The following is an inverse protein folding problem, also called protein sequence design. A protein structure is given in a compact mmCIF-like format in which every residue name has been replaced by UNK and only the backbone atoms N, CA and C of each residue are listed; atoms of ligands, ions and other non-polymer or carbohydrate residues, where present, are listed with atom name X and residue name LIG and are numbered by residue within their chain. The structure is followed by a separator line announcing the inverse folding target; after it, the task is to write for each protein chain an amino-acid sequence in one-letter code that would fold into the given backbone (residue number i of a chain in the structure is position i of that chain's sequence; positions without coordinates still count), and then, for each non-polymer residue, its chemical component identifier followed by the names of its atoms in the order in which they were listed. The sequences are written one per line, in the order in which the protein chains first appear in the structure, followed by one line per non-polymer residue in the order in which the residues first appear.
data_IF_150516321773
#
_entry.id   IF_150516321773
#
_cell.length_a   1.000
_cell.length_b   1.000
_cell.length_c   1.000
_cell.angle_alpha   90.00
_cell.angle_beta   90.00
_cell.angle_gamma   90.00
#
_symmetry.space_group_name_H-M   'P 1'
#
loop_
_entity.id
_entity.type
_entity.pdbx_description
1 polymer ?
#
# COMPACT_ATOMS: atom_id res chain seq x y z
N UNK A 1 -25.50 2.93 4.59
CA UNK A 1 -25.17 1.95 5.69
C UNK A 1 -23.30 1.48 5.60
N UNK A 2 -22.56 2.63 6.65
CA UNK A 2 -21.28 2.95 5.67
C UNK A 2 -20.02 1.63 7.03
N UNK A 3 -19.87 0.48 5.42
CA UNK A 3 -18.59 -0.63 5.38
C UNK A 3 -17.20 0.47 5.95
N UNK A 4 -17.10 1.29 6.51
CA UNK A 4 -15.87 1.38 6.69
C UNK A 4 -15.21 1.19 8.34
N UNK A 5 -15.65 -0.07 8.61
CA UNK A 5 -14.85 -0.27 10.26
C UNK A 5 -13.77 -1.16 9.99
N UNK A 6 -13.61 -1.67 9.26
CA UNK A 6 -12.31 -3.07 9.09
C UNK A 6 -11.20 -2.47 9.15
N UNK A 7 -11.05 -1.11 8.18
CA UNK A 7 -9.73 -0.73 8.18
C UNK A 7 -8.87 0.17 9.16
N UNK A 8 -9.69 0.69 10.13
CA UNK A 8 -9.34 1.64 11.26
C UNK A 8 -9.46 0.04 12.50
N UNK A 9 -10.37 -0.17 12.74
CA UNK A 9 -10.31 -1.71 13.87
C UNK A 9 -8.90 -2.18 13.48
N UNK A 10 -7.97 -2.80 12.10
CA UNK A 10 -7.02 -3.42 11.76
C UNK A 10 -5.67 -2.36 12.36
N UNK A 11 -5.81 -1.03 12.11
CA UNK A 11 -4.80 -0.26 12.43
C UNK A 11 -4.78 0.06 13.50
N UNK A 12 -5.65 -0.27 14.37
CA UNK A 12 -5.95 0.15 15.98
C UNK A 12 -5.21 -1.35 16.33
N UNK A 13 -5.60 -2.20 16.16
CA UNK A 13 -4.93 -3.56 16.72
C UNK A 13 -3.30 -3.37 16.38
N UNK A 14 -3.09 -3.49 15.15
CA UNK A 14 -1.93 -3.42 15.27
C UNK A 14 -0.83 -2.43 16.10
N UNK A 15 -1.65 -0.98 16.23
CA UNK A 15 -0.46 0.02 17.13
C UNK A 15 -1.18 -0.86 18.13
N UNK A 16 -2.12 -1.07 19.30
CA UNK A 16 -1.88 -1.59 20.52
C UNK A 16 -1.21 -3.08 20.40
N UNK A 17 -0.97 -3.98 19.92
CA UNK A 17 0.20 -4.97 19.60
C UNK A 17 1.32 -4.07 19.94
N UNK A 18 1.96 -3.24 19.13
CA UNK A 18 3.04 -2.32 19.05
C UNK A 18 3.70 -1.86 20.28
N UNK A 19 2.23 -0.92 20.69
CA UNK A 19 2.34 -0.34 22.17
C UNK A 19 3.32 -1.48 23.33
N UNK A 20 1.99 -2.69 23.26
CA UNK A 20 2.28 -3.67 24.27
C UNK A 20 4.05 -3.94 24.67
N UNK A 21 4.06 -4.19 22.90
CA UNK A 21 5.29 -4.62 23.64
C UNK A 21 6.67 -3.73 23.29
N UNK A 22 6.58 -2.42 23.19
CA UNK A 22 7.24 -1.12 23.64
C UNK A 22 6.88 -1.18 25.06
N UNK A 23 6.26 -1.27 25.54
CA UNK A 23 5.58 -0.84 27.12
C UNK A 23 6.78 -2.13 27.89
N UNK A 24 6.66 -3.86 27.14
CA UNK A 24 7.51 -4.71 27.81
C UNK A 24 8.82 -4.43 27.84
N UNK A 25 9.06 -4.40 26.15
CA UNK A 25 10.38 -3.60 26.37
C UNK A 25 11.24 -2.51 27.04
N UNK A 26 10.41 -1.93 27.30
CA UNK A 26 10.62 -0.39 28.35
C UNK A 26 10.92 -1.02 29.83
N UNK A 27 10.16 -1.96 30.38
CA UNK A 27 9.76 -2.83 31.25
C UNK A 27 11.34 -3.14 31.60
N UNK A 28 11.86 -4.21 30.88
CA UNK A 28 13.05 -5.41 30.78
C UNK A 28 14.31 -4.21 31.08
N UNK A 29 13.89 -3.22 30.03
CA UNK A 29 15.43 -2.08 30.24
C UNK A 29 15.46 -1.57 31.69
N UNK A 30 14.49 -0.78 32.08
CA UNK A 30 14.12 -0.15 33.39
C UNK A 30 14.85 -1.14 34.57
N UNK A 31 14.19 -2.42 34.40
CA UNK A 31 14.50 -3.68 35.22
C UNK A 31 16.25 -3.37 35.52
N UNK A 32 17.21 -3.41 34.48
CA UNK A 32 18.49 -3.71 34.72
C UNK A 32 19.33 -2.57 34.93
N UNK A 33 18.23 -1.20 34.92
CA UNK A 33 18.98 -0.13 35.42
C UNK A 33 18.41 -0.41 36.58
N UNK A 34 17.40 -0.46 36.78
CA UNK A 34 16.85 -0.46 38.39
C UNK A 34 17.95 -1.22 39.31
N UNK A 35 17.92 -2.66 38.70
CA UNK A 35 18.83 -3.66 39.44
C UNK A 35 20.15 -3.22 39.44
N UNK A 36 21.16 -2.19 38.40
CA UNK A 36 22.65 -2.20 38.39
C UNK A 36 22.68 -0.74 39.37
N UNK A 37 21.97 0.29 39.46
CA UNK A 37 21.40 1.31 40.17
C UNK A 37 21.37 0.51 42.06
N UNK A 38 20.63 -0.30 42.38
CA UNK A 38 20.55 -0.86 43.17
C UNK A 38 21.63 -1.48 43.51
N UNK A 39 22.63 -2.03 42.93
CA UNK A 39 24.14 -2.72 42.74
C UNK A 39 25.02 -1.28 43.00
N UNK A 40 24.56 -0.08 43.32
CA UNK A 40 25.77 0.90 42.49
C UNK A 40 26.47 0.84 41.90
N UNK A 41 26.43 -0.33 41.09
CA UNK A 41 27.37 -0.17 39.91
C UNK A 41 26.71 -0.47 38.53
N UNK A 42 27.35 0.49 37.98
CA UNK A 42 27.02 0.68 36.30
C UNK A 42 27.92 0.21 35.22
N UNK A 43 29.02 -0.73 36.33
CA UNK A 43 29.61 -1.70 35.02
C UNK A 43 28.17 -2.83 34.82
N UNK A 44 27.69 -3.33 36.12
CA UNK A 44 26.65 -3.99 36.12
C UNK A 44 25.39 -3.71 35.24
N UNK A 45 24.98 -2.43 35.18
CA UNK A 45 24.31 -1.73 34.02
C UNK A 45 24.18 -2.39 32.90
N UNK A 46 25.45 -2.07 32.15
CA UNK A 46 26.42 -1.84 30.88
C UNK A 46 26.30 -3.17 30.63
N UNK A 47 26.64 -4.15 31.46
CA UNK A 47 26.53 -5.42 31.07
C UNK A 47 25.30 -5.91 31.07
N UNK A 48 24.53 -5.82 31.89
CA UNK A 48 23.08 -6.51 31.73
C UNK A 48 22.02 -5.90 30.33
N UNK A 49 22.33 -4.65 30.18
CA UNK A 49 22.03 -3.91 28.52
C UNK A 49 22.52 -4.20 27.19
N UNK A 50 23.86 -4.64 27.42
CA UNK A 50 24.46 -5.20 26.32
C UNK A 50 23.80 -6.86 26.32
N UNK A 51 24.00 -7.19 26.58
CA UNK A 51 23.68 -8.69 27.31
C UNK A 51 21.85 -8.81 26.39
N UNK A 52 20.76 -7.77 26.88
CA UNK A 52 20.02 -7.40 26.44
C UNK A 52 19.65 -6.89 25.08
N UNK A 53 20.44 -6.28 24.59
CA UNK A 53 20.52 -5.88 23.02
C UNK A 53 20.61 -7.20 22.31
N UNK A 54 22.17 -8.16 22.58
CA UNK A 54 22.58 -9.45 22.01
C UNK A 54 21.31 -10.52 21.80
N UNK A 55 20.52 -10.49 23.27
CA UNK A 55 19.68 -11.70 23.20
C UNK A 55 18.62 -11.12 22.54
N UNK A 56 17.77 -9.82 22.30
CA UNK A 56 16.89 -8.72 21.53
C UNK A 56 17.30 -9.23 19.69
N UNK A 57 18.84 -9.06 19.62
CA UNK A 57 18.68 -9.35 18.04
C UNK A 57 18.91 -10.45 17.95
N UNK A 58 19.18 -11.77 18.84
CA UNK A 58 18.75 -13.07 18.47
C UNK A 58 17.28 -13.65 18.55
N UNK A 59 17.04 -12.83 19.10
CA UNK A 59 15.42 -13.26 19.16
C UNK A 59 14.43 -12.69 17.99
N UNK A 60 15.01 -11.34 18.03
CA UNK A 60 14.22 -10.44 16.64
C UNK A 60 14.60 -11.35 15.03
N UNK A 61 16.03 -11.45 15.31
CA UNK A 61 16.22 -12.73 13.57
C UNK A 61 15.70 -13.85 13.57
N UNK A 62 15.16 -14.55 15.09
CA UNK A 62 14.17 -15.88 14.89
C UNK A 62 13.09 -15.29 14.39
N UNK A 63 12.29 -14.34 15.27
CA UNK A 63 10.84 -14.00 15.03
C UNK A 63 11.18 -13.71 13.32
N UNK A 64 12.03 -12.57 13.35
CA UNK A 64 11.50 -12.07 11.28
C UNK A 64 11.54 -13.07 10.28
N UNK A 65 12.39 -14.41 10.94
CA UNK A 65 12.23 -15.84 9.93
C UNK A 65 11.14 -16.60 10.48
N UNK A 66 10.22 -16.47 11.07
CA UNK A 66 9.30 -17.06 11.53
C UNK A 66 8.14 -16.38 10.60
N UNK A 67 8.36 -15.09 11.07
CA UNK A 67 7.21 -14.05 10.51
C UNK A 67 6.99 -13.80 8.58
N UNK A 68 8.14 -13.92 8.05
CA UNK A 68 7.70 -13.78 6.97
C UNK A 68 6.84 -14.66 6.10
N UNK A 69 5.46 -13.74 5.22
CA UNK A 69 4.52 -14.48 4.79
C UNK A 69 4.94 -14.99 3.92
N UNK A 70 4.20 -16.62 3.22
CA UNK A 70 4.47 -17.43 2.11
C UNK A 70 4.04 -17.05 1.05
N UNK A 71 3.88 -16.92 -0.12
CA UNK A 71 3.54 -16.84 -1.85
C UNK A 71 2.27 -17.97 -1.66
N UNK A 72 1.07 -17.16 -1.47
CA UNK A 72 -0.09 -18.28 -2.15
C UNK A 72 0.13 -18.82 -3.42
N UNK A 73 0.98 -20.21 -3.24
CA UNK A 73 1.26 -20.44 -4.89
C UNK A 73 -0.16 -21.12 -5.92
N UNK A 74 -1.36 -20.93 -5.24
CA UNK A 74 -2.47 -21.02 -6.26
C UNK A 74 -3.17 -20.01 -6.09
N UNK A 75 -2.33 -18.71 -5.88
CA UNK A 75 -2.88 -17.92 -6.55
C UNK A 75 -2.78 -17.48 -8.11
N UNK A 76 -4.11 -17.43 -8.84
CA UNK A 76 -4.40 -16.82 -10.04
C UNK A 76 -5.28 -15.71 -9.94
N UNK A 77 -4.38 -14.97 -10.95
CA UNK A 77 -4.84 -13.35 -11.10
C UNK A 77 -6.28 -13.48 -11.68
N UNK A 78 -6.50 -14.58 -12.53
CA UNK A 78 -7.20 -14.67 -13.33
C UNK A 78 -8.58 -15.78 -13.15
N UNK A 79 -8.34 -16.44 -11.85
CA UNK A 79 -9.76 -16.89 -11.37
C UNK A 79 -10.65 -16.22 -10.10
N UNK A 80 -11.91 -15.88 -10.90
CA UNK A 80 -12.70 -14.63 -9.90
C UNK A 80 -13.38 -15.09 -9.21
N UNK A 81 -13.26 -16.55 -8.82
CA UNK A 81 -14.51 -17.21 -7.87
C UNK A 81 -14.01 -17.69 -6.50
N UNK A 82 -12.76 -17.88 -6.06
CA UNK A 82 -12.79 -17.71 -4.73
C UNK A 82 -11.04 -16.56 -4.32
N UNK A 83 -11.47 -16.08 -3.52
CA UNK A 83 -11.01 -14.79 -2.88
C UNK A 83 -9.69 -16.01 -2.23
N UNK A 84 -8.85 -16.35 -2.57
CA UNK A 84 -7.28 -16.45 -2.43
C UNK A 84 -6.33 -15.50 -2.30
N UNK A 85 -6.40 -15.11 -1.02
CA UNK A 85 -5.06 -13.96 -0.68
C UNK A 85 -3.67 -14.27 -1.60
N UNK A 86 -3.23 -13.38 -2.19
CA UNK A 86 -1.85 -13.48 -2.74
C UNK A 86 -0.72 -13.86 -2.11
N UNK A 87 -0.92 -13.13 -0.87
CA UNK A 87 0.18 -13.81 0.25
C UNK A 87 -0.47 -14.57 1.50
N UNK A 88 -0.13 -16.20 2.08
CA UNK A 88 -0.74 -16.47 2.71
C UNK A 88 -0.40 -16.45 4.50
N UNK A 89 -1.01 -16.08 5.04
CA UNK A 89 -0.56 -16.11 6.77
C UNK A 89 0.14 -17.91 7.17
N UNK A 90 1.48 -17.56 7.55
CA UNK A 90 2.44 -18.85 7.78
C UNK A 90 1.96 -19.38 8.59
N UNK A 91 1.29 -21.12 8.12
CA UNK A 91 1.53 -22.17 8.98
C UNK A 91 2.12 -22.44 9.91
N UNK A 92 3.56 -22.16 9.81
CA UNK A 92 5.00 -22.48 10.46
C UNK A 92 4.72 -22.51 11.60
N UNK A 93 3.93 -20.95 12.38
CA UNK A 93 3.88 -21.45 13.82
C UNK A 93 2.84 -22.31 14.53
N UNK A 94 1.90 -22.93 13.75
CA UNK A 94 0.95 -23.69 14.03
C UNK A 94 1.40 -25.39 13.89
N UNK A 95 2.13 -25.28 13.12
CA UNK A 95 2.77 -26.74 12.58
C UNK A 95 4.07 -26.82 14.15
N UNK A 96 5.22 -25.54 14.04
CA UNK A 96 6.11 -25.67 15.05
C UNK A 96 5.61 -25.53 16.55
N UNK A 97 3.99 -24.87 16.57
CA UNK A 97 3.57 -25.13 17.80
C UNK A 97 3.40 -26.59 18.20
N UNK A 98 2.65 -27.32 17.49
CA UNK A 98 2.84 -29.11 17.93
C UNK A 98 4.48 -30.17 17.71
N UNK A 99 4.96 -29.10 17.09
CA UNK A 99 6.26 -29.87 16.87
C UNK A 99 6.88 -29.42 18.58
N UNK A 100 6.77 -27.94 18.96
CA UNK A 100 7.85 -27.07 20.11
C UNK A 100 7.10 -27.86 21.22
N UNK A 101 5.54 -28.40 21.44
CA UNK A 101 5.22 -29.08 22.70
C UNK A 101 5.50 -29.94 22.66
N UNK A 102 5.40 -31.13 21.67
CA UNK A 102 6.30 -31.99 21.92
C UNK A 102 7.88 -32.32 22.13
N UNK A 103 8.47 -31.25 21.69
CA UNK A 103 9.81 -31.47 21.91
C UNK A 103 10.12 -30.35 23.48
N UNK A 104 9.11 -29.40 24.13
CA UNK A 104 9.06 -29.46 25.48
C UNK A 104 8.89 -30.50 26.32
N UNK A 105 7.32 -31.41 26.08
CA UNK A 105 7.91 -32.17 27.07
C UNK A 105 8.81 -33.14 26.81
N UNK A 106 9.46 -33.70 25.51
CA UNK A 106 10.89 -34.94 25.18
C UNK A 106 11.49 -34.14 25.87
N UNK A 107 12.07 -32.90 25.71
CA UNK A 107 13.51 -31.85 26.49
C UNK A 107 13.08 -32.56 28.27
N UNK A 108 12.23 -31.94 28.36
CA UNK A 108 11.66 -31.87 29.94
C UNK A 108 11.69 -33.58 30.31
N UNK A 109 11.39 -34.39 29.34
CA UNK A 109 11.83 -36.06 29.84
C UNK A 109 12.95 -36.48 29.97
N UNK A 110 13.82 -35.94 29.07
CA UNK A 110 14.95 -36.17 28.61
C UNK A 110 16.35 -35.69 28.60
N UNK A 111 15.91 -34.34 27.98
CA UNK A 111 17.47 -33.37 28.56
C UNK A 111 17.32 -32.36 29.33
N UNK A 112 16.54 -31.74 30.17
CA UNK A 112 16.39 -30.69 30.76
C UNK A 112 17.57 -30.68 32.08
N UNK A 113 18.26 -31.58 31.99
CA UNK A 113 19.57 -31.71 32.83
C UNK A 113 20.77 -31.09 32.14
N UNK A 114 20.95 -31.16 30.23
CA UNK A 114 22.01 -30.62 29.74
C UNK A 114 21.70 -28.98 29.51
N UNK A 115 20.27 -28.18 29.79
CA UNK A 115 20.31 -27.08 28.82
C UNK A 115 20.43 -25.94 29.96
N UNK A 116 20.31 -26.70 31.53
CA UNK A 116 20.65 -25.80 32.56
C UNK A 116 21.98 -25.21 32.31
N UNK A 117 22.93 -26.28 32.75
CA UNK A 117 24.26 -25.78 32.54
C UNK A 117 24.91 -24.76 31.65
N UNK A 118 24.56 -25.00 30.54
CA UNK A 118 25.07 -23.54 29.33
C UNK A 118 24.36 -22.30 29.82
N UNK A 119 22.93 -22.55 30.34
CA UNK A 119 22.77 -21.27 30.63
C UNK A 119 23.41 -20.47 32.01
N UNK A 120 23.86 -21.28 32.98
CA UNK A 120 24.82 -20.88 34.08
C UNK A 120 25.99 -21.10 33.95
N UNK A 121 26.65 -21.63 32.90
CA UNK A 121 27.95 -21.11 32.07
C UNK A 121 28.34 -19.53 31.85
N UNK A 122 27.10 -18.92 30.88
CA UNK A 122 26.78 -17.81 30.52
C UNK A 122 26.73 -16.56 31.99
N UNK A 123 25.84 -16.74 32.35
CA UNK A 123 25.19 -16.36 33.93
C UNK A 123 26.99 -16.00 34.58
N UNK A 124 27.31 -17.64 34.98
CA UNK A 124 28.88 -17.28 35.43
C UNK A 124 29.94 -16.74 34.58
N UNK A 125 29.95 -16.71 33.97
CA UNK A 125 31.47 -15.82 32.88
C UNK A 125 30.96 -14.23 33.29
N UNK A 126 29.57 -13.78 32.93
CA UNK A 126 29.02 -12.72 33.69
C UNK A 126 29.30 -12.36 35.00
N UNK A 127 29.02 -12.92 36.07
CA UNK A 127 29.12 -12.58 36.87
C UNK A 127 30.85 -12.58 37.34
N UNK A 128 31.77 -13.60 36.64
CA UNK A 128 33.02 -13.47 37.38
C UNK A 128 33.90 -12.41 36.55
N UNK A 129 33.37 -12.00 35.32
CA UNK A 129 34.16 -11.17 34.87
C UNK A 129 33.20 -9.48 35.00
N UNK A 130 32.22 -9.29 35.78
CA UNK A 130 31.54 -8.21 36.05
C UNK A 130 32.37 -7.17 37.59
N UNK A 131 33.45 -6.56 38.23
CA UNK A 131 33.55 -6.45 38.98
C UNK A 131 32.60 -5.45 40.31
N UNK A 132 32.49 -6.84 41.19
CA UNK A 132 30.84 -6.00 41.94
C UNK A 132 31.53 -6.94 43.17
N UNK A 133 31.14 -5.94 44.75
CA UNK A 133 31.84 -6.46 45.91
C UNK A 133 30.86 -6.74 46.56
N UNK A 134 29.48 -5.86 46.25
CA UNK A 134 28.60 -6.08 47.27
C UNK A 134 27.84 -7.33 47.83
N UNK A 135 27.86 -8.19 48.99
CA UNK A 135 26.79 -9.03 49.17
C UNK A 135 25.51 -9.71 48.34
N UNK A 136 24.93 -8.60 47.52
CA UNK A 136 23.90 -8.21 46.69
C UNK A 136 24.21 -9.18 45.60
N UNK A 137 25.50 -9.17 44.94
CA UNK A 137 25.95 -9.26 43.47
C UNK A 137 25.87 -11.07 43.37
N UNK A 138 25.69 -11.70 43.88
CA UNK A 138 24.99 -13.31 43.62
C UNK A 138 23.55 -12.76 43.21
N UNK A 139 22.75 -11.79 42.99
CA UNK A 139 21.78 -11.73 42.24
C UNK A 139 21.70 -12.05 40.97
N UNK A 140 23.53 -11.64 40.68
CA UNK A 140 23.66 -10.81 39.26
C UNK A 140 23.28 -12.04 37.84
N UNK A 141 23.54 -13.63 38.59
CA UNK A 141 23.38 -14.93 37.67
C UNK A 141 21.92 -14.91 37.18
N UNK A 142 20.98 -15.27 38.37
CA UNK A 142 19.64 -15.36 37.74
C UNK A 142 19.05 -14.37 37.44
N UNK A 143 19.22 -12.84 37.51
CA UNK A 143 18.85 -11.75 36.76
C UNK A 143 19.59 -12.12 35.56
N UNK A 144 20.76 -12.40 35.17
CA UNK A 144 21.36 -12.06 33.98
C UNK A 144 20.47 -13.51 33.04
N UNK A 145 20.36 -14.79 33.18
CA UNK A 145 19.61 -15.93 33.18
C UNK A 145 18.05 -15.41 32.60
N UNK A 146 17.55 -14.31 33.50
CA UNK A 146 15.85 -14.15 33.75
C UNK A 146 16.31 -12.97 32.36
N UNK A 147 16.77 -12.00 32.25
CA UNK A 147 16.79 -10.89 31.34
C UNK A 147 17.05 -11.91 29.84
N UNK A 148 18.13 -12.36 29.92
CA UNK A 148 18.39 -13.44 28.82
C UNK A 148 17.38 -13.91 27.78
N UNK A 149 16.09 -14.72 29.12
CA UNK A 149 15.35 -15.47 28.03
C UNK A 149 13.79 -14.65 27.57
N UNK A 150 13.90 -13.24 28.80
CA UNK A 150 13.17 -12.53 28.40
C UNK A 150 12.68 -11.69 27.32
N UNK A 151 14.60 -11.19 27.18
CA UNK A 151 14.38 -10.34 25.69
C UNK A 151 14.82 -11.21 24.64
N UNK A 152 15.17 -12.55 24.21
CA UNK A 152 14.68 -13.45 23.78
C UNK A 152 13.34 -13.50 23.12
N UNK A 153 12.36 -13.92 23.95
CA UNK A 153 11.29 -13.72 23.79
C UNK A 153 10.55 -12.45 23.31
N UNK A 154 10.71 -11.39 23.78
CA UNK A 154 10.15 -10.20 23.77
C UNK A 154 10.90 -9.62 22.50
N UNK A 155 12.41 -9.58 21.69
CA UNK A 155 12.65 -9.66 20.32
C UNK A 155 12.08 -10.81 19.45
N UNK A 156 11.93 -12.19 20.00
CA UNK A 156 11.21 -12.88 18.89
C UNK A 156 9.60 -12.21 18.45
N UNK A 157 8.78 -11.86 19.61
CA UNK A 157 7.48 -11.29 19.14
C UNK A 157 7.51 -10.00 18.45
N UNK A 158 8.27 -8.69 19.30
CA UNK A 158 8.19 -7.87 17.95
C UNK A 158 8.42 -8.53 16.60
N UNK A 159 9.84 -8.96 16.38
CA UNK A 159 9.89 -8.88 15.25
C UNK A 159 8.90 -9.81 14.43
N UNK A 160 8.58 -10.53 15.04
CA UNK A 160 7.67 -11.89 14.59
C UNK A 160 6.27 -11.22 13.83
N UNK A 161 5.68 -10.23 14.80
CA UNK A 161 4.51 -9.50 14.65
C UNK A 161 4.69 -8.00 13.57
N UNK A 162 5.70 -7.63 13.74
CA UNK A 162 5.96 -6.64 12.93
C UNK A 162 6.01 -7.23 11.22
N UNK A 163 6.84 -8.44 11.34
CA UNK A 163 7.08 -9.01 9.96
C UNK A 163 5.97 -9.41 9.37
N UNK A 164 5.00 -9.91 10.42
CA UNK A 164 3.52 -10.33 9.76
C UNK A 164 2.79 -9.76 9.66
N UNK A 165 2.43 -8.64 10.56
CA UNK A 165 1.92 -7.51 9.96
C UNK A 165 1.94 -6.58 9.03
N UNK A 166 3.15 -6.30 8.91
CA UNK A 166 3.39 -4.92 8.39
C UNK A 166 4.28 -5.79 6.75
N UNK A 167 4.81 -6.86 6.48
CA UNK A 167 5.12 -6.94 5.94
C UNK A 167 4.32 -7.27 4.18
N UNK A 168 3.64 -8.03 4.72
CA UNK A 168 2.48 -8.26 3.28
C UNK A 168 1.72 -6.99 2.63
N UNK A 169 2.01 -6.28 3.50
CA UNK A 169 1.17 -4.53 3.12
C UNK A 169 2.39 -3.49 2.31
N UNK A 170 3.69 -3.81 2.70
CA UNK A 170 4.75 -3.36 2.08
C UNK A 170 5.05 -4.43 0.48
N UNK A 171 4.91 -5.43 0.76
CA UNK A 171 4.95 -6.06 -0.62
C UNK A 171 3.98 -5.64 -1.65
N UNK A 172 2.62 -5.94 -1.18
CA UNK A 172 1.85 -5.32 -1.94
C UNK A 172 1.28 -3.79 -2.35
N UNK A 173 2.36 -2.77 -1.36
CA UNK A 173 2.16 -1.61 -1.94
C UNK A 173 3.34 -1.65 -3.11
N UNK A 174 4.47 -1.65 -2.58
CA UNK A 174 5.87 -1.96 -3.53
C UNK A 174 5.25 -2.42 -4.82
N UNK A 175 4.75 -3.45 -4.90
CA UNK A 175 4.09 -4.16 -6.43
C UNK A 175 3.07 -3.12 -7.14
N UNK A 176 2.10 -2.51 -6.75
CA UNK A 176 1.21 -1.69 -6.87
C UNK A 176 1.94 -0.79 -7.40
N UNK A 177 2.78 -0.15 -6.80
CA UNK A 177 3.48 1.17 -7.01
C UNK A 177 4.06 1.28 -8.39
N UNK A 178 4.82 -0.65 -8.49
CA UNK A 178 5.35 -0.83 -10.06
C UNK A 178 4.83 -0.96 -10.96
N UNK A 179 3.48 -1.01 -10.64
CA UNK A 179 2.32 -1.60 -11.73
C UNK A 179 1.76 -0.08 -12.44
N UNK A 180 1.90 0.70 -11.53
CA UNK A 180 1.33 2.26 -11.87
C UNK A 180 2.05 2.84 -12.31
N UNK A 181 3.66 2.91 -12.27
CA UNK A 181 4.53 3.54 -13.14
C UNK A 181 4.58 2.77 -14.56
N UNK A 182 4.82 1.32 -14.28
CA UNK A 182 4.11 0.71 -15.80
C UNK A 182 3.36 1.54 -17.01
N UNK A 183 2.09 1.54 -16.30
CA UNK A 183 0.97 1.76 -16.82
C UNK A 183 1.38 3.42 -17.58
N UNK A 184 1.87 3.94 -16.38
CA UNK A 184 1.61 5.72 -16.62
C UNK A 184 2.83 5.91 -17.97
N UNK A 185 3.60 4.58 -17.88
CA UNK A 185 4.88 5.24 -18.53
C UNK A 185 3.86 4.42 -20.25
N UNK A 186 3.41 3.29 -20.48
CA UNK A 186 2.75 3.07 -21.78
C UNK A 186 1.53 3.95 -22.13
N UNK A 187 0.76 4.91 -20.71
CA UNK A 187 -0.06 5.89 -21.24
C UNK A 187 0.78 7.31 -22.07
N UNK A 188 1.60 7.26 -21.02
CA UNK A 188 2.33 8.68 -21.91
C UNK A 188 3.60 8.46 -23.18
N UNK A 189 3.57 7.12 -23.31
CA UNK A 189 4.29 6.47 -25.05
C UNK A 189 2.83 6.39 -25.94
N UNK A 190 1.68 6.18 -25.39
CA UNK A 190 0.65 5.92 -26.40
C UNK A 190 0.08 7.66 -26.87
N UNK A 191 0.21 8.61 -25.54
CA UNK A 191 -0.47 9.86 -25.77
C UNK A 191 0.72 10.44 -26.39
N UNK A 192 1.94 10.50 -26.70
CA UNK A 192 2.97 10.88 -27.41
C UNK A 192 2.59 10.62 -28.88
N UNK A 193 2.03 9.09 -29.28
CA UNK A 193 1.94 8.66 -30.71
C UNK A 193 0.86 9.14 -31.66
N UNK A 194 -0.36 9.45 -30.27
CA UNK A 194 -1.18 10.16 -30.95
C UNK A 194 -1.33 11.70 -31.49
N UNK A 195 -0.49 12.62 -30.10
CA UNK A 195 0.22 13.61 -30.83
C UNK A 195 0.50 14.02 -31.71
N UNK A 196 1.41 12.83 -32.10
CA UNK A 196 2.88 12.91 -33.90
C UNK A 196 1.64 13.00 -35.23
N UNK A 197 0.60 11.60 -34.83
CA UNK A 197 -0.26 11.23 -35.62
C UNK A 197 -1.29 12.69 -35.72
N UNK A 198 -1.12 13.34 -35.34
CA UNK A 198 -1.97 14.74 -35.54
C UNK A 198 -1.49 15.28 -36.94
N UNK A 199 -2.30 15.00 -38.15
CA UNK A 199 -2.20 15.51 -39.40
C UNK A 199 -1.59 17.11 -39.26
N UNK A 200 -0.46 16.93 -39.90
CA UNK A 200 0.21 18.47 -40.07
C UNK A 200 -0.55 19.66 -40.73
N UNK A 201 -1.56 20.86 -40.26
CA UNK A 201 -2.09 21.25 -41.10
C UNK A 201 -1.35 21.72 -42.14
N UNK A 202 -2.55 21.25 -43.25
CA UNK A 202 -1.75 21.83 -44.71
C UNK A 202 -1.16 23.63 -44.61
N UNK A 203 0.12 23.43 -44.70
CA UNK A 203 0.66 25.20 -44.78
C UNK A 203 -0.22 26.15 -45.80
N UNK A 204 -0.94 26.86 -45.05
CA UNK A 204 -1.48 28.29 -46.07
C UNK A 204 -0.46 29.30 -46.62
N UNK A 205 -0.80 29.21 -47.77
CA UNK A 205 0.49 30.01 -48.95
C UNK A 205 0.48 31.28 -48.00
N UNK A 206 1.60 31.61 -48.19
CA UNK A 206 1.95 33.14 -47.95
C UNK A 206 1.09 34.07 -49.16
N UNK A 207 0.03 34.78 -48.55
CA UNK A 207 -0.29 36.31 -49.22
C UNK A 207 0.83 37.23 -48.66
N UNK A 208 1.20 37.55 -49.38
CA UNK A 208 1.70 38.99 -49.51
C UNK A 208 0.99 40.14 -48.48
N UNK A 209 1.47 40.80 -47.80
CA UNK A 209 0.63 42.01 -46.99
C UNK A 209 1.08 43.20 -47.76
N UNK A 210 -0.08 43.97 -48.40
CA UNK A 210 -0.07 45.34 -48.65
C UNK A 210 -1.17 46.46 -47.95
N UNK A 211 -0.56 47.34 -47.48
CA UNK A 211 -1.12 47.72 -46.26
C UNK A 211 -2.22 48.94 -46.70
N UNK A 212 -3.75 48.61 -45.80
CA UNK A 212 -4.23 49.72 -45.81
C UNK A 212 -5.28 50.76 -46.38
N UNK A 213 -6.02 50.82 -46.27
CA UNK A 213 -7.39 51.91 -46.38
C UNK A 213 -8.73 51.40 -46.09
N UNK A 214 -9.35 51.73 -45.04
CA UNK A 214 -10.89 52.06 -43.99
C UNK A 214 -11.96 52.59 -45.36
N UNK A 215 -13.25 52.33 -44.37
CA UNK A 215 -14.36 52.51 -45.73
C UNK A 215 -15.06 53.49 -45.55
N UNK A 216 -16.30 54.09 -46.16
CA UNK A 216 -17.56 53.55 -45.34
C UNK A 216 -18.99 53.12 -46.52
N UNK A 217 -20.16 52.53 -45.88
CA UNK A 217 -21.58 52.79 -46.22
C UNK A 217 -22.00 52.42 -47.55
N UNK A 218 -23.41 51.37 -46.69
CA UNK A 218 -25.04 51.40 -46.88
C UNK A 218 -25.54 50.63 -48.16
N UNK A 219 -26.55 50.16 -47.86
CA UNK A 219 -27.63 49.67 -48.50
C UNK A 219 -28.13 47.93 -48.12
N UNK A 220 -29.05 47.63 -47.78
CA UNK A 220 -29.89 46.70 -47.62
C UNK A 220 -30.87 46.25 -48.98
N UNK A 221 -31.81 45.77 -48.61
CA UNK A 221 -32.03 44.10 -48.23
C UNK A 221 -32.29 43.01 -48.95
N UNK A 222 -32.90 42.23 -48.75
CA UNK A 222 -33.60 40.77 -49.36
C UNK A 222 -32.83 39.67 -50.05
N UNK A 223 -33.46 38.50 -49.61
CA UNK A 223 -33.59 37.24 -50.21
C UNK A 223 -32.40 36.44 -50.24
N UNK A 224 -33.17 35.07 -49.84
CA UNK A 224 -32.46 33.88 -50.13
C UNK A 224 -31.04 32.94 -49.95
N UNK A 225 -31.58 31.94 -48.94
CA UNK A 225 -30.66 30.98 -48.98
C UNK A 225 -31.09 29.70 -49.80
N UNK A 226 -30.07 28.88 -50.02
CA UNK A 226 -29.88 28.01 -50.05
C UNK A 226 -28.03 27.20 -50.03
N UNK A 227 -27.99 25.83 -49.76
CA UNK A 227 -27.24 25.46 -48.46
C UNK A 227 -25.69 25.31 -48.46
N UNK A 228 -25.00 25.84 -47.13
CA UNK A 228 -23.52 24.89 -47.32
C UNK A 228 -22.94 23.33 -47.80
N UNK A 229 -22.27 23.47 -48.45
CA UNK A 229 -22.31 21.96 -48.77
C UNK A 229 -21.48 21.00 -46.99
N UNK A 230 -21.71 19.72 -46.91
CA UNK A 230 -21.42 19.51 -45.98
C UNK A 230 -20.04 19.04 -45.77
N UNK A 231 -19.95 19.70 -43.81
CA UNK A 231 -18.73 18.83 -43.52
C UNK A 231 -18.66 17.31 -43.36
N UNK A 232 -17.84 16.56 -44.25
CA UNK A 232 -17.75 15.39 -43.86
C UNK A 232 -16.94 15.03 -43.06
N UNK A 233 -17.77 14.76 -41.49
CA UNK A 233 -17.36 14.50 -40.50
C UNK A 233 -17.14 12.82 -40.54
N UNK A 234 -15.70 12.92 -40.07
CA UNK A 234 -14.71 11.34 -40.61
C UNK A 234 -15.70 10.84 -38.89
N UNK A 235 -16.44 9.97 -40.04
CA UNK A 235 -17.35 8.94 -39.33
C UNK A 235 -16.82 7.51 -38.57
N UNK A 236 -15.27 7.63 -38.71
CA UNK A 236 -14.20 6.80 -38.44
C UNK A 236 -13.56 6.63 -36.97
N UNK A 237 -14.19 8.15 -36.58
CA UNK A 237 -13.29 8.19 -35.05
C UNK A 237 -14.00 7.67 -34.02
N UNK A 238 -15.09 7.83 -33.74
CA UNK A 238 -16.18 7.12 -33.07
C UNK A 238 -15.70 5.30 -32.37
N UNK A 239 -15.52 4.57 -33.87
CA UNK A 239 -15.12 3.41 -33.95
C UNK A 239 -13.71 3.54 -33.04
N UNK A 240 -12.77 4.21 -33.64
CA UNK A 240 -11.28 4.10 -33.08
C UNK A 240 -11.05 4.83 -31.29
N UNK A 241 -11.95 5.32 -30.74
CA UNK A 241 -11.93 5.60 -29.86
C UNK A 241 -12.60 4.60 -28.87
N UNK A 242 -13.32 3.87 -29.50
CA UNK A 242 -13.81 2.81 -28.79
C UNK A 242 -13.30 1.39 -28.34
N UNK A 243 -12.02 1.30 -29.23
CA UNK A 243 -11.36 0.25 -29.13
C UNK A 243 -10.25 0.57 -27.90
N UNK A 244 -10.17 1.53 -27.39
CA UNK A 244 -9.53 2.14 -26.64
C UNK A 244 -9.05 2.29 -25.16
N UNK A 245 -10.69 1.72 -25.02
CA UNK A 245 -11.07 1.99 -23.82
C UNK A 245 -10.98 0.47 -22.40
N UNK A 246 -10.35 1.45 -21.65
CA UNK A 246 -10.20 -0.07 -20.60
C UNK A 246 -11.33 -0.42 -19.79
N UNK A 247 -11.43 -1.46 -18.93
CA UNK A 247 -12.68 -1.95 -18.78
C UNK A 247 -13.48 -1.13 -17.53
N UNK A 248 -12.42 -0.80 -16.80
CA UNK A 248 -12.84 0.36 -15.88
C UNK A 248 -13.32 1.19 -16.33
N UNK A 249 -13.26 2.23 -17.29
CA UNK A 249 -13.64 3.19 -18.23
C UNK A 249 -15.33 2.55 -18.53
N UNK A 250 -15.34 1.45 -19.34
CA UNK A 250 -16.49 1.21 -19.87
C UNK A 250 -17.17 0.59 -18.68
N UNK A 251 -17.34 0.39 -17.45
CA UNK A 251 -17.80 -0.15 -16.60
C UNK A 251 -18.45 1.33 -16.01
N UNK A 252 -17.17 2.09 -15.80
CA UNK A 252 -17.77 3.60 -15.27
C UNK A 252 -19.30 4.39 -16.66
N UNK A 253 -18.61 4.44 -17.71
CA UNK A 253 -19.86 4.88 -18.80
C UNK A 253 -20.43 4.39 -18.73
N UNK A 254 -20.95 2.76 -18.29
CA UNK A 254 -22.16 2.32 -18.31
C UNK A 254 -22.93 2.82 -16.81
N UNK A 255 -22.07 3.15 -15.98
CA UNK A 255 -23.00 3.23 -14.66
C UNK A 255 -23.66 4.72 -14.74
N UNK A 256 -22.46 5.49 -15.38
CA UNK A 256 -23.63 6.74 -15.83
C UNK A 256 -24.57 7.41 -16.74
N UNK A 257 -24.33 6.17 -17.85
CA UNK A 257 -25.63 5.49 -18.57
C UNK A 257 -26.75 5.20 -17.95
N UNK A 258 -26.80 4.39 -16.94
CA UNK A 258 -27.49 3.54 -16.07
C UNK A 258 -28.41 4.39 -15.43
N UNK A 259 -27.74 5.79 -14.97
CA UNK A 259 -28.10 7.21 -14.20
C UNK A 259 -29.21 8.12 -14.96
N UNK A 260 -29.42 7.33 -16.30
CA UNK A 260 -30.17 8.45 -17.70
C UNK A 260 -28.90 9.81 -18.05
N UNK A 261 -27.61 9.18 -18.27
CA UNK A 261 -26.70 10.14 -18.79
C UNK A 261 -26.20 11.14 -18.31
N UNK A 262 -26.78 11.24 -16.59
CA UNK A 262 -26.06 11.88 -16.05
C UNK A 262 -25.91 11.52 -14.40
N UNK A 263 -24.89 11.53 -13.77
CA UNK A 263 -24.01 11.07 -12.79
C UNK A 263 -23.57 12.34 -11.69
N UNK A 264 -24.19 12.77 -10.43
CA UNK A 264 -24.14 13.66 -9.46
C UNK A 264 -23.07 12.91 -8.43
N UNK A 265 -21.94 13.37 -8.14
CA UNK A 265 -20.55 12.91 -7.37
C UNK A 265 -21.31 13.26 -5.74
N UNK A 266 -21.99 12.70 -5.31
CA UNK A 266 -22.68 12.46 -3.82
C UNK A 266 -22.00 12.19 -2.60
N UNK A 267 -20.46 12.14 -3.28
CA UNK A 267 -19.73 11.55 -2.14
C UNK A 267 -18.16 11.50 -2.25
N UNK A 268 -17.31 10.15 -1.28
CA UNK A 268 -16.22 10.00 -1.86
C UNK A 268 -15.72 8.62 -2.72
N UNK A 269 -15.46 9.16 -4.24
CA UNK A 269 -15.52 7.57 -5.06
C UNK A 269 -14.52 6.81 -5.04
N UNK A 270 -14.80 5.83 -5.01
CA UNK A 270 -14.00 4.81 -5.10
C UNK A 270 -13.15 5.04 -6.09
N UNK A 271 -11.21 4.65 -5.61
CA UNK A 271 -10.20 5.46 -6.09
C UNK A 271 -10.07 5.22 -7.82
N UNK A 272 -10.55 3.71 -8.04
CA UNK A 272 -10.58 3.33 -9.20
C UNK A 272 -11.30 3.41 -10.30
N UNK A 273 -12.83 4.00 -9.72
CA UNK A 273 -13.76 4.81 -10.38
C UNK A 273 -13.60 6.11 -10.92
N UNK A 274 -13.07 6.81 -9.57
CA UNK A 274 -12.40 8.36 -10.18
C UNK A 274 -11.27 8.18 -11.02
N UNK A 275 -10.52 7.81 -11.22
CA UNK A 275 -9.53 7.17 -11.98
C UNK A 275 -10.46 6.92 -13.40
N UNK A 276 -11.31 6.21 -13.59
CA UNK A 276 -11.84 6.12 -15.18
C UNK A 276 -13.01 7.51 -15.18
N UNK A 277 -13.45 8.03 -14.23
CA UNK A 277 -14.16 8.98 -14.89
C UNK A 277 -13.35 10.13 -15.18
N UNK A 278 -12.20 10.29 -14.88
CA UNK A 278 -11.22 11.54 -15.44
C UNK A 278 -10.40 11.23 -16.11
N UNK A 279 -10.49 9.98 -16.91
CA UNK A 279 -9.83 9.60 -17.99
C UNK A 279 -11.41 9.71 -19.29
N UNK A 280 -12.29 9.12 -18.75
CA UNK A 280 -13.36 9.89 -19.78
C UNK A 280 -13.64 11.42 -19.82
N UNK A 281 -13.61 12.22 -18.76
CA UNK A 281 -13.57 13.59 -19.31
C UNK A 281 -12.39 13.87 -20.20
N UNK A 282 -11.05 13.54 -19.43
CA UNK A 282 -9.97 13.82 -20.82
C UNK A 282 -10.14 13.24 -22.22
N UNK A 283 -10.86 12.41 -22.49
CA UNK A 283 -10.94 11.47 -23.67
C UNK A 283 -12.35 12.16 -24.41
N UNK A 284 -12.43 13.65 -23.52
CA UNK A 284 -14.14 13.87 -23.93
C UNK A 284 -15.24 13.51 -24.62
N UNK A 285 -15.46 12.02 -23.57
CA UNK A 285 -16.45 11.40 -23.56
C UNK A 285 -17.35 11.49 -22.35
N UNK A 286 -16.98 12.36 -21.56
CA UNK A 286 -17.97 12.69 -20.43
C UNK A 286 -17.49 14.19 -19.99
N UNK A 287 -18.86 15.20 -19.91
CA UNK A 287 -18.40 16.98 -19.67
C UNK A 287 -18.76 16.78 -18.33
N UNK A 288 -17.97 18.02 -17.39
CA UNK A 288 -18.56 18.37 -16.24
C UNK A 288 -19.35 19.37 -16.05
N UNK A 289 -20.77 19.72 -15.85
CA UNK A 289 -21.75 20.84 -16.24
C UNK A 289 -21.50 21.98 -15.26
N UNK A 290 -20.82 21.52 -14.36
CA UNK A 290 -21.27 22.83 -12.91
C UNK A 290 -20.05 23.40 -13.22
N UNK A 291 -19.01 23.53 -14.32
CA UNK A 291 -17.94 25.03 -15.01
C UNK A 291 -16.99 24.83 -13.80
N UNK A 292 -16.62 23.65 -13.05
CA UNK A 292 -15.53 23.14 -12.38
C UNK A 292 -14.29 22.63 -13.08
N UNK A 293 -13.29 22.71 -13.02
CA UNK A 293 -12.36 22.24 -14.25
C UNK A 293 -11.63 20.66 -13.35
N UNK A 294 -12.47 20.24 -12.52
CA UNK A 294 -12.00 19.33 -11.55
C UNK A 294 -13.18 17.96 -10.84
N UNK A 295 -13.16 16.85 -11.15
CA UNK A 295 -14.02 15.93 -10.48
C UNK A 295 -14.18 16.11 -9.17
N UNK A 296 -15.10 16.73 -8.34
CA UNK A 296 -15.23 17.44 -6.84
C UNK A 296 -16.52 16.62 -6.39
N UNK A 297 -16.58 16.56 -4.93
CA UNK A 297 -17.54 16.25 -4.43
C UNK A 297 -18.99 17.47 -4.81
N UNK A 298 -20.05 16.90 -5.59
CA UNK A 298 -21.27 17.72 -5.58
C UNK A 298 -21.16 18.09 -7.08
N UNK A 299 -19.97 17.49 -7.82
CA UNK A 299 -19.84 17.67 -9.68
C UNK A 299 -20.89 16.85 -10.33
N UNK A 300 -21.82 17.62 -11.81
CA UNK A 300 -22.41 16.74 -12.03
C UNK A 300 -22.17 16.13 -13.46
N UNK A 301 -21.48 14.94 -13.97
CA UNK A 301 -21.23 15.01 -15.32
C UNK A 301 -22.31 14.39 -16.04
N UNK A 302 -21.71 14.33 -17.71
CA UNK A 302 -23.24 13.95 -18.71
C UNK A 302 -22.12 13.73 -19.50
N UNK A 303 -22.60 12.76 -20.39
CA UNK A 303 -22.17 11.83 -21.69
C UNK A 303 -22.63 12.86 -22.68
N UNK A 304 -21.33 13.58 -23.28
CA UNK A 304 -20.99 14.27 -24.27
C UNK A 304 -22.02 13.85 -25.48
N UNK A 305 -21.87 12.37 -25.85
CA UNK A 305 -22.73 11.89 -27.44
C UNK A 305 -23.56 11.18 -26.37
N UNK A 306 -24.96 10.66 -26.08
CA UNK A 306 -25.75 10.22 -25.48
C UNK A 306 -25.46 8.49 -26.29
N UNK A 307 -25.17 8.32 -27.19
CA UNK A 307 -25.27 6.97 -28.02
C UNK A 307 -24.05 6.69 -28.51
N UNK A 308 -23.18 6.96 -27.38
CA UNK A 308 -21.77 6.28 -27.33
C UNK A 308 -22.29 4.47 -26.79
N UNK A 309 -22.82 4.32 -26.07
CA UNK A 309 -22.90 3.33 -25.75
C UNK A 309 -23.54 2.38 -26.58
N UNK A 310 -24.79 2.31 -27.79
CA UNK A 310 -24.80 1.90 -28.94
C UNK A 310 -23.65 1.81 -29.74
N UNK A 311 -22.90 2.86 -29.34
CA UNK A 311 -21.72 2.48 -30.58
C UNK A 311 -20.60 1.37 -30.03
N UNK A 312 -20.79 1.09 -28.80
CA UNK A 312 -19.79 0.39 -27.86
C UNK A 312 -20.23 -1.03 -27.59
N UNK A 313 -21.55 -1.26 -27.47
CA UNK A 313 -22.06 -2.67 -27.54
C UNK A 313 -21.70 -3.53 -28.96
#
# INVERSE_FOLDING_TARGET
MDSRPSLRFLKAGQLTILLICAVFLLAGVGAAVAFGSYLHNRVVVSVLISTELAALLVGSLLGFLFGIPRLNKDYSPYDDYKTKNKYAPNTNLEDISDWLTKIIVGVTLTQVNNIAPAFMSIANYLHRNTPCTAPQCVLIKPFTIAVLVYFLIIGFAISYFSTRLLLPKFLIMAENNELLTAKNAILSANLQNVLNDTPEAPADPVVGYAPDSAPPASEGPSAAAPPLPASDADSSRPAKLIKSLTRSELNALKAIANSGNRYTVQGFLPYNFFTALSLLVDKNIVAIMDGGSSIGKGATLSLVDKDVLAKVS
#
